data_IF_846069256011
#
_entry.id   IF_846069256011
#
_cell.length_a   1.000
_cell.length_b   1.000
_cell.length_c   1.000
_cell.angle_alpha   90.00
_cell.angle_beta   90.00
_cell.angle_gamma   90.00
#
_symmetry.space_group_name_H-M   'P 1'
#
loop_
_entity.id
_entity.type
_entity.pdbx_description
1 polymer ?
#
# COMPACT_ATOMS: atom_id res chain seq x y z
N UNK A 1 7.13 -12.92 -12.66
CA UNK A 1 7.16 -12.13 -12.02
C UNK A 1 7.03 -10.94 -12.18
N UNK A 2 6.00 -9.88 -11.61
CA UNK A 2 5.77 -8.31 -12.01
C UNK A 2 6.58 -7.53 -12.20
N UNK A 3 6.33 -6.97 -13.10
CA UNK A 3 7.53 -5.81 -13.83
C UNK A 3 7.02 -4.63 -13.02
N UNK A 4 8.48 -4.29 -11.99
CA UNK A 4 8.40 -3.06 -11.23
C UNK A 4 7.37 -1.89 -11.99
N UNK A 5 8.10 -1.47 -13.13
CA UNK A 5 8.31 -0.57 -14.31
C UNK A 5 6.89 0.23 -14.36
N UNK A 6 6.35 -1.22 -14.46
CA UNK A 6 4.49 -0.74 -14.75
C UNK A 6 3.80 -0.47 -13.40
N UNK A 7 3.90 -1.05 -12.47
CA UNK A 7 3.31 -1.17 -11.40
C UNK A 7 4.10 0.77 -10.70
N UNK A 8 4.96 1.16 -10.86
CA UNK A 8 5.26 2.55 -10.22
C UNK A 8 4.33 3.71 -11.64
N UNK A 9 4.85 2.83 -12.74
CA UNK A 9 3.83 4.26 -13.93
C UNK A 9 2.21 4.30 -13.70
N UNK A 10 1.38 2.97 -13.23
CA UNK A 10 0.17 3.07 -12.68
C UNK A 10 -0.27 3.77 -11.43
N UNK A 11 0.68 3.45 -10.88
CA UNK A 11 0.82 3.97 -9.21
C UNK A 11 1.15 5.95 -9.49
N UNK A 12 1.78 6.13 -10.04
CA UNK A 12 2.20 7.38 -10.76
C UNK A 12 0.34 8.30 -11.35
N UNK A 13 -0.05 7.37 -12.49
CA UNK A 13 -1.64 8.16 -12.56
C UNK A 13 -2.13 7.77 -11.75
N UNK A 14 -2.53 6.90 -10.56
CA UNK A 14 -3.21 7.07 -9.32
C UNK A 14 -2.91 8.70 -8.61
N UNK A 15 -1.73 8.75 -7.83
CA UNK A 15 -1.10 10.12 -7.64
C UNK A 15 -1.55 11.10 -8.78
N UNK A 16 -0.88 11.13 -9.57
CA UNK A 16 -1.77 12.39 -10.37
C UNK A 16 -3.35 13.05 -10.43
N UNK A 17 -4.38 11.70 -10.22
CA UNK A 17 -5.65 11.82 -10.05
C UNK A 17 -6.30 12.65 -8.93
N UNK A 18 -5.23 12.49 -7.77
CA UNK A 18 -5.79 13.00 -6.59
C UNK A 18 -5.70 14.43 -6.19
N UNK A 19 -6.96 14.70 -5.34
CA UNK A 19 -7.25 15.91 -5.21
C UNK A 19 -5.84 16.62 -4.73
N UNK A 20 -5.09 17.79 -4.94
CA UNK A 20 -4.01 18.32 -4.46
C UNK A 20 -4.60 20.03 -3.68
N UNK A 21 -3.79 20.53 -2.66
CA UNK A 21 -4.23 21.31 -2.01
C UNK A 21 -2.57 21.97 -1.39
N UNK A 22 -2.38 23.35 -1.46
CA UNK A 22 -1.56 24.54 -1.20
C UNK A 22 -1.75 25.33 -0.54
N UNK A 23 -0.67 25.57 0.71
CA UNK A 23 -0.73 26.42 1.60
C UNK A 23 -0.45 26.26 3.03
N UNK A 24 -0.45 27.24 3.92
CA UNK A 24 0.08 26.97 5.09
C UNK A 24 -0.67 26.46 6.32
N UNK A 25 -1.78 26.34 6.06
CA UNK A 25 -2.87 26.40 7.16
C UNK A 25 -3.42 24.27 7.42
N UNK A 26 -2.77 23.55 7.38
CA UNK A 26 -2.86 22.25 7.78
C UNK A 26 -1.74 21.56 7.73
N UNK A 27 -1.86 20.77 8.67
CA UNK A 27 -0.91 19.48 8.90
C UNK A 27 -1.75 18.47 8.30
N UNK A 28 -0.89 17.64 7.16
CA UNK A 28 -1.18 16.80 6.79
C UNK A 28 -1.62 15.29 7.53
N UNK A 29 -2.96 14.46 6.93
CA UNK A 29 -3.13 13.16 8.03
C UNK A 29 -3.12 12.27 7.14
N UNK A 30 -3.02 11.11 7.29
CA UNK A 30 -3.06 9.74 6.81
C UNK A 30 -4.50 9.65 6.16
N UNK A 31 -4.92 9.22 5.33
CA UNK A 31 -6.16 8.85 4.71
C UNK A 31 -6.58 7.48 5.16
N UNK A 32 -7.85 7.43 5.63
CA UNK A 32 -8.02 6.27 6.40
C UNK A 32 -7.79 4.92 5.65
N UNK A 33 -7.78 4.84 4.26
CA UNK A 33 -6.89 3.94 3.50
C UNK A 33 -5.42 3.43 3.73
N UNK A 34 -4.26 4.54 4.25
CA UNK A 34 -3.61 4.16 3.96
C UNK A 34 -3.37 4.05 5.59
N UNK A 35 -3.84 4.36 7.01
CA UNK A 35 -4.23 3.90 7.83
C UNK A 35 -4.30 2.05 8.26
N UNK A 36 -5.33 1.91 7.37
CA UNK A 36 -5.86 0.90 7.48
C UNK A 36 -4.79 -0.34 6.66
N UNK A 37 -3.58 0.18 5.78
CA UNK A 37 -2.73 -0.73 4.99
C UNK A 37 -1.61 -0.58 6.30
N UNK A 38 -1.72 0.07 6.73
CA UNK A 38 -0.03 0.24 8.18
C UNK A 38 -0.82 -1.08 9.02
N UNK A 39 -2.01 -0.49 9.56
CA UNK A 39 -2.47 -2.00 10.28
C UNK A 39 -2.92 -2.96 10.17
N UNK A 40 -2.80 -3.39 8.63
CA UNK A 40 -2.73 -4.50 8.23
C UNK A 40 -0.96 -5.09 8.11
N UNK A 41 -0.12 -4.14 8.19
CA UNK A 41 0.95 -4.37 7.60
C UNK A 41 1.78 -4.92 9.01
N UNK A 42 1.09 -4.01 10.43
CA UNK A 42 1.26 -4.44 12.13
C UNK A 42 1.19 -5.68 12.05
N UNK A 43 -0.63 -6.11 11.96
CA UNK A 43 -1.07 -7.41 11.90
C UNK A 43 -0.26 -8.54 11.67
N UNK A 44 0.47 -8.12 10.45
CA UNK A 44 1.30 -9.29 9.44
C UNK A 44 3.04 -9.75 10.25
N UNK A 45 3.50 -8.42 10.51
CA UNK A 45 4.70 -8.33 11.27
C UNK A 45 4.13 -9.02 12.85
N UNK A 46 3.67 -9.10 13.62
CA UNK A 46 2.69 -9.58 14.59
C UNK A 46 2.87 -11.10 14.51
N UNK A 47 2.17 -11.25 13.56
CA UNK A 47 1.87 -13.24 13.16
C UNK A 47 2.77 -13.72 12.60
N UNK A 48 4.08 -12.84 12.24
CA UNK A 48 5.48 -13.50 11.90
C UNK A 48 6.99 -13.39 12.83
N UNK A 49 5.89 -12.86 13.94
CA UNK A 49 6.68 -12.57 15.33
C UNK A 49 7.86 -11.63 14.90
N UNK A 50 7.54 -10.55 14.05
CA UNK A 50 8.89 -9.67 14.12
C UNK A 50 8.52 -8.34 15.10
N UNK A 51 9.64 -8.21 15.71
CA UNK A 51 9.53 -7.01 16.60
C UNK A 51 8.96 -5.63 15.53
N UNK A 52 9.08 -5.70 14.73
CA UNK A 52 9.00 -4.39 13.36
C UNK A 52 8.56 -4.26 12.33
N UNK A 53 7.78 -3.60 11.47
CA UNK A 53 6.93 -3.86 10.63
C UNK A 53 8.26 -3.07 9.42
N UNK A 54 8.59 -4.36 8.44
CA UNK A 54 9.23 -4.07 7.92
C UNK A 54 8.79 -3.77 6.19
N UNK A 55 9.45 -3.55 5.16
CA UNK A 55 9.13 -3.31 4.17
C UNK A 55 8.02 -4.46 3.28
N UNK A 56 7.97 -5.80 3.86
CA UNK A 56 7.42 -6.39 2.91
C UNK A 56 6.11 -6.73 3.69
N UNK A 57 5.92 -6.73 4.71
CA UNK A 57 4.88 -5.97 5.56
C UNK A 57 3.77 -5.48 5.16
N UNK A 58 4.44 -4.17 5.28
CA UNK A 58 4.00 -3.18 4.19
C UNK A 58 3.73 -2.99 2.89
N UNK A 59 4.43 -4.36 1.87
CA UNK A 59 3.83 -4.40 0.81
C UNK A 59 2.42 -5.00 0.63
N UNK A 60 2.63 -6.35 1.49
CA UNK A 60 1.31 -6.39 1.75
C UNK A 60 0.14 -6.16 2.43
N UNK A 61 0.08 -5.14 3.29
CA UNK A 61 -0.60 -4.28 3.77
C UNK A 61 -1.01 -3.55 2.82
N UNK A 62 -0.36 -2.76 1.76
CA UNK A 62 -0.90 -2.39 0.77
C UNK A 62 -1.77 -2.84 -0.43
N UNK A 63 -1.49 -4.45 -0.25
CA UNK A 63 -2.02 -5.15 -1.51
C UNK A 63 -3.19 -5.96 -0.82
N UNK A 64 -3.67 -5.48 0.98
CA UNK A 64 -5.12 -5.52 1.18
C UNK A 64 -5.93 -4.78 1.34
N UNK A 65 -7.25 -5.70 1.16
CA UNK A 65 -8.25 -4.15 0.91
C UNK A 65 -8.71 -4.28 -0.50
N UNK A 66 -9.89 -3.12 -0.10
CA UNK A 66 -10.91 -2.95 -1.58
C UNK A 66 -9.95 -1.09 -2.23
N UNK A 67 -8.56 -0.93 -1.86
CA UNK A 67 -8.43 0.24 -2.68
C UNK A 67 -7.80 0.38 -3.88
N UNK A 68 -7.54 1.29 -4.63
CA UNK A 68 -6.73 1.26 -5.88
C UNK A 68 -5.58 0.74 -5.87
N UNK A 69 -4.70 0.93 -4.50
CA UNK A 69 -3.32 0.56 -5.12
C UNK A 69 -3.73 -1.19 -4.75
N UNK A 70 -4.25 -1.98 -3.94
CA UNK A 70 -4.41 -3.05 -3.47
C UNK A 70 -5.33 -3.93 -4.63
N UNK A 71 -6.16 -3.04 -5.47
CA UNK A 71 -6.50 -3.68 -7.02
C UNK A 71 -5.21 -3.76 -8.11
N UNK A 72 -4.60 -2.51 -7.94
CA UNK A 72 -3.48 -3.03 -8.89
C UNK A 72 -2.82 -3.87 -9.04
N UNK A 73 -2.21 -4.02 -7.75
CA UNK A 73 -0.93 -4.73 -6.84
C UNK A 73 -1.64 -6.03 -7.57
N UNK A 74 -3.22 -6.56 -6.97
CA UNK A 74 -3.76 -7.80 -7.36
C UNK A 74 -3.59 -8.26 -8.87
N UNK A 75 -3.94 -6.85 -9.91
CA UNK A 75 -4.47 -7.10 -11.42
C UNK A 75 -2.92 -7.40 -12.07
N UNK A 76 -1.89 -7.08 -11.13
CA UNK A 76 0.03 -7.59 -11.98
C UNK A 76 0.10 -8.84 -10.93
N UNK A 77 -0.66 -9.45 -10.02
CA UNK A 77 -0.45 -11.01 -9.51
C UNK A 77 0.67 -10.57 -8.44
N UNK A 78 0.43 -9.72 -7.85
CA UNK A 78 1.04 -9.31 -6.20
C UNK A 78 -0.43 -9.37 -5.45
N UNK A 79 -0.73 -10.49 -5.06
CA UNK A 79 -2.46 -10.57 -4.12
C UNK A 79 -1.18 -10.50 -2.91
N UNK A 80 -1.95 -10.33 -2.03
CA UNK A 80 -1.64 -10.68 -0.33
C UNK A 80 -1.05 -12.00 -0.27
N UNK A 81 -1.61 -12.96 -0.78
CA UNK A 81 -1.31 -14.40 -0.84
C UNK A 81 -0.31 -14.42 -1.37
N UNK A 82 0.20 -14.07 -2.84
CA UNK A 82 1.22 -14.27 -3.39
C UNK A 82 2.32 -13.43 -3.10
N UNK A 83 2.31 -12.29 -2.00
CA UNK A 83 3.57 -11.90 -1.73
C UNK A 83 3.81 -12.15 -0.10
N UNK A 84 2.67 -13.25 0.41
CA UNK A 84 3.09 -14.42 1.57
C UNK A 84 4.13 -15.49 1.13
N UNK A 85 3.97 -15.74 -0.05
CA UNK A 85 4.52 -16.92 -0.34
C UNK A 85 6.32 -16.52 -0.78
#
# INVERSE_FOLDING_TARGET
GVEPATVRAETQRLLDRLPSASGSSSQPQLAPQAIGAITAATHLATEMDDEYVSTEHLLVGLATGDSDVAKLLTNHGASPQALRD
#
